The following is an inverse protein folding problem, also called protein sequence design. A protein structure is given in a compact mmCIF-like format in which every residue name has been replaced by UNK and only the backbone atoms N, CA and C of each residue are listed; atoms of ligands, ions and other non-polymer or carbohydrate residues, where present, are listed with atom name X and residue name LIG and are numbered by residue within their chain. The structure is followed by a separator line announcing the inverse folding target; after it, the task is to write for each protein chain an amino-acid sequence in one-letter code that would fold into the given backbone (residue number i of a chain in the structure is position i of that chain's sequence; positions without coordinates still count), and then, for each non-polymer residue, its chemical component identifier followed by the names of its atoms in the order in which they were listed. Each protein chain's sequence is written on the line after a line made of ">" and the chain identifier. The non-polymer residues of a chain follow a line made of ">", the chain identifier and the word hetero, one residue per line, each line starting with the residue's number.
data_IF_483570450477
#
_entry.id   IF_483570450477
#
_cell.length_a   1.000
_cell.length_b   1.000
_cell.length_c   1.000
_cell.angle_alpha   90.00
_cell.angle_beta   90.00
_cell.angle_gamma   90.00
#
_symmetry.space_group_name_H-M   'P 1'
#
loop_
_entity.id
_entity.type
_entity.pdbx_description
1 polymer ?
#
# COMPACT_ATOMS: atom_id res chain seq x y z
N UNK A 1 62.51 35.95 39.83
CA UNK A 1 63.36 34.67 38.97
C UNK A 1 63.41 33.38 39.21
N UNK A 2 62.80 32.20 38.35
CA UNK A 2 63.58 30.28 38.41
C UNK A 2 62.59 29.82 38.22
N UNK A 3 62.09 29.84 36.26
CA UNK A 3 61.94 28.65 36.30
C UNK A 3 61.98 27.44 36.59
N UNK A 4 62.01 26.44 36.97
CA UNK A 4 61.76 25.06 36.66
C UNK A 4 60.80 24.29 35.91
N UNK A 5 61.00 23.83 34.73
CA UNK A 5 60.34 22.69 33.65
C UNK A 5 60.68 21.55 34.46
N UNK A 6 59.96 20.49 34.47
CA UNK A 6 60.43 19.15 34.72
C UNK A 6 59.48 18.29 33.59
N UNK A 7 60.53 17.20 32.95
CA UNK A 7 60.64 16.69 31.95
C UNK A 7 59.25 15.57 31.83
N UNK A 8 59.34 15.45 30.31
CA UNK A 8 58.84 14.42 29.48
C UNK A 8 58.63 13.16 30.16
N UNK A 9 57.26 12.27 30.16
CA UNK A 9 57.45 10.79 29.42
C UNK A 9 56.40 11.04 28.52
N UNK A 10 56.07 10.87 27.43
CA UNK A 10 56.26 9.61 26.51
C UNK A 10 55.25 8.70 26.21
N UNK A 11 54.85 8.73 25.04
CA UNK A 11 53.72 8.45 24.11
C UNK A 11 53.49 7.03 24.79
N UNK A 12 51.83 6.92 24.83
CA UNK A 12 51.72 5.39 24.18
C UNK A 12 49.89 5.85 23.89
N UNK A 13 49.76 6.14 22.52
CA UNK A 13 48.47 6.11 21.69
C UNK A 13 47.48 4.41 21.99
N UNK A 14 46.41 4.54 23.13
CA UNK A 14 45.23 3.52 22.51
C UNK A 14 44.56 3.79 21.24
N UNK A 15 44.68 3.21 20.78
CA UNK A 15 44.20 2.90 19.20
C UNK A 15 42.87 2.22 19.97
N UNK A 16 41.77 2.54 20.45
CA UNK A 16 40.12 1.53 20.26
C UNK A 16 40.12 0.87 19.17
N UNK A 17 40.25 0.26 18.21
CA UNK A 17 39.56 -0.99 17.84
C UNK A 17 38.14 -0.85 18.00
N UNK A 18 37.60 0.22 17.39
CA UNK A 18 36.14 -0.11 17.22
C UNK A 18 35.86 -1.00 16.39
N UNK A 19 35.76 -2.66 17.17
CA UNK A 19 35.01 -3.64 15.82
C UNK A 19 33.78 -3.51 15.68
N UNK A 20 33.39 -2.46 14.50
CA UNK A 20 31.83 -2.60 13.89
C UNK A 20 31.85 -3.61 13.21
N UNK A 21 31.31 -4.98 14.00
CA UNK A 21 30.75 -6.17 13.33
C UNK A 21 29.17 -5.56 12.87
N UNK A 22 29.39 -4.74 11.51
CA UNK A 22 28.29 -4.73 10.73
C UNK A 22 27.30 -5.74 10.45
N UNK A 23 26.35 -6.29 11.10
CA UNK A 23 25.26 -7.03 10.24
C UNK A 23 24.75 -6.67 9.63
N UNK A 24 25.10 -6.49 8.58
CA UNK A 24 24.66 -5.88 6.99
C UNK A 24 23.34 -6.83 6.95
N UNK A 25 22.03 -6.75 7.53
CA UNK A 25 20.76 -7.11 7.29
C UNK A 25 20.46 -7.40 6.19
N UNK A 26 20.72 -7.82 5.28
CA UNK A 26 20.52 -8.05 3.92
C UNK A 26 18.64 -7.89 3.69
N UNK A 27 17.81 -6.57 3.92
CA UNK A 27 16.70 -6.33 3.73
C UNK A 27 16.30 -7.12 2.21
N UNK A 28 15.55 -7.62 2.31
CA UNK A 28 14.89 -8.16 0.45
C UNK A 28 14.84 -7.01 0.07
N UNK A 29 15.90 -6.83 -1.59
CA UNK A 29 16.09 -5.39 -2.41
C UNK A 29 14.66 -5.71 -3.13
N UNK A 30 13.80 -4.99 -3.33
CA UNK A 30 12.50 -5.31 -3.94
C UNK A 30 13.31 -5.31 -5.73
N UNK A 31 13.18 -6.18 -6.66
CA UNK A 31 13.19 -6.00 -8.29
C UNK A 31 12.99 -4.57 -8.18
N UNK A 32 13.22 -3.97 -9.40
CA UNK A 32 12.57 -2.40 -10.06
C UNK A 32 11.55 -3.02 -10.18
N UNK A 33 11.33 -4.25 -11.17
CA UNK A 33 9.16 -4.47 -11.43
C UNK A 33 8.69 -4.51 -10.35
N UNK A 34 9.13 -4.98 -8.98
CA UNK A 34 8.32 -5.04 -7.68
C UNK A 34 8.14 -3.51 -7.16
N UNK A 35 9.11 -3.14 -7.26
CA UNK A 35 8.98 -1.76 -6.37
C UNK A 35 8.06 -0.69 -7.62
N UNK A 36 8.06 -0.76 -8.47
CA UNK A 36 6.95 -0.09 -9.41
C UNK A 36 5.90 -0.35 -9.34
N UNK A 37 5.40 -1.77 -8.76
CA UNK A 37 4.37 -2.35 -8.75
C UNK A 37 3.65 -2.23 -7.01
N UNK A 38 4.42 -1.70 -6.41
CA UNK A 38 3.99 -1.53 -4.82
C UNK A 38 3.80 0.02 -4.66
N UNK A 39 4.66 0.82 -5.65
CA UNK A 39 4.47 2.29 -6.01
C UNK A 39 2.96 2.26 -6.29
N UNK A 40 2.90 1.93 -7.36
CA UNK A 40 1.03 1.83 -7.80
C UNK A 40 0.26 1.61 -6.80
N UNK A 41 -0.30 0.70 -6.12
CA UNK A 41 -0.62 0.16 -5.18
C UNK A 41 -0.40 1.57 -3.30
N UNK A 42 0.30 2.00 -3.88
CA UNK A 42 1.14 2.81 -1.95
C UNK A 42 -0.09 3.28 -1.48
N UNK A 43 -0.91 3.99 -2.05
CA UNK A 43 -2.30 4.38 -1.94
C UNK A 43 -2.80 4.01 -0.75
N UNK A 44 -3.12 2.59 -0.85
CA UNK A 44 -4.15 2.25 0.15
C UNK A 44 -3.43 2.13 1.47
N UNK A 45 -2.40 2.84 1.84
CA UNK A 45 -2.18 2.38 2.91
C UNK A 45 -2.15 3.92 3.72
N UNK A 46 -2.87 4.96 2.95
CA UNK A 46 -3.50 6.35 3.60
C UNK A 46 -4.75 6.30 3.48
N UNK A 47 -5.37 5.47 2.49
CA UNK A 47 -7.01 5.66 1.88
C UNK A 47 -8.06 4.28 3.05
N UNK A 48 -8.90 5.37 3.60
CA UNK A 48 -10.07 4.46 4.58
C UNK A 48 -11.45 4.50 3.46
N UNK A 49 -11.98 3.47 3.59
CA UNK A 49 -12.80 2.73 2.96
C UNK A 49 -14.34 3.56 3.46
N UNK A 50 -14.42 4.09 4.60
CA UNK A 50 -15.64 4.99 5.07
C UNK A 50 -15.40 6.17 4.37
N UNK A 51 -14.28 6.91 4.82
CA UNK A 51 -13.82 8.23 4.12
C UNK A 51 -14.40 8.20 2.44
N UNK A 52 -13.67 7.08 2.14
CA UNK A 52 -13.96 7.31 0.16
C UNK A 52 -15.73 6.81 0.28
N UNK A 53 -15.99 5.98 1.01
CA UNK A 53 -17.77 5.80 0.87
C UNK A 53 -17.78 7.38 0.83
N UNK A 54 -17.75 8.08 1.89
CA UNK A 54 -18.64 9.39 2.09
C UNK A 54 -18.16 10.09 1.36
N UNK A 55 -17.28 10.35 0.80
CA UNK A 55 -17.04 11.43 -0.42
C UNK A 55 -17.91 10.80 -1.76
N UNK A 56 -17.53 9.72 -2.18
CA UNK A 56 -17.90 9.30 -3.01
C UNK A 56 -19.80 10.07 -3.40
N UNK A 57 -20.25 9.59 -1.87
CA UNK A 57 -22.11 10.14 -2.06
C UNK A 57 -22.02 11.33 -1.68
N UNK A 58 -20.77 12.37 -1.22
CA UNK A 58 -21.50 13.82 -1.60
C UNK A 58 -20.79 14.30 -3.11
N UNK A 59 -20.30 13.72 -4.24
CA UNK A 59 -20.38 13.91 -5.53
C UNK A 59 -21.18 12.52 -6.32
N UNK A 60 -22.07 11.72 -5.59
CA UNK A 60 -23.25 11.14 -5.86
C UNK A 60 -22.54 9.75 -7.19
N UNK A 61 -21.20 9.73 -6.99
CA UNK A 61 -20.68 8.85 -7.64
C UNK A 61 -20.65 7.39 -6.85
N UNK A 62 -21.69 6.38 -7.50
CA UNK A 62 -21.89 4.99 -7.08
C UNK A 62 -21.19 3.90 -7.70
N UNK A 63 -20.36 4.08 -8.24
CA UNK A 63 -19.68 3.45 -8.71
C UNK A 63 -18.87 2.01 -8.12
N UNK A 64 -18.79 1.37 -8.51
CA UNK A 64 -18.08 0.15 -7.98
C UNK A 64 -16.89 -0.35 -8.25
N UNK A 65 -15.95 -0.54 -7.18
CA UNK A 65 -14.37 -0.77 -7.61
C UNK A 65 -14.48 -2.61 -8.47
N UNK A 66 -13.69 -2.73 -9.92
CA UNK A 66 -13.07 -3.73 -10.53
C UNK A 66 -12.45 -4.03 -10.59
N UNK A 67 -12.16 -5.29 -10.76
CA UNK A 67 -10.89 -5.94 -10.88
C UNK A 67 -10.46 -5.58 -11.98
N UNK A 68 -9.05 -4.46 -12.48
CA UNK A 68 -8.11 -3.50 -13.32
C UNK A 68 -8.27 -4.83 -14.49
N UNK A 69 -8.78 -5.60 -14.91
CA UNK A 69 -8.64 -6.78 -16.16
C UNK A 69 -9.64 -6.86 -16.95
N UNK A 70 -9.18 -6.95 -18.29
CA UNK A 70 -10.45 -7.36 -19.47
C UNK A 70 -11.65 -8.46 -19.11
N UNK A 71 -12.51 -8.17 -18.63
CA UNK A 71 -14.00 -8.79 -18.18
C UNK A 71 -13.51 -8.84 -16.58
N UNK A 72 -13.14 -7.91 -15.97
CA UNK A 72 -13.33 -8.29 -14.37
C UNK A 72 -14.61 -7.92 -14.16
N UNK A 73 -14.44 -8.29 -13.06
CA UNK A 73 -15.82 -8.68 -11.77
C UNK A 73 -15.68 -7.72 -10.86
N UNK A 74 -16.60 -7.25 -10.10
CA UNK A 74 -16.54 -6.59 -9.16
C UNK A 74 -16.11 -7.35 -7.94
N UNK A 75 -14.96 -6.32 -7.32
CA UNK A 75 -14.30 -6.91 -6.13
C UNK A 75 -15.32 -6.89 -5.01
N UNK A 76 -15.68 -8.52 -4.32
CA UNK A 76 -16.12 -8.40 -2.99
C UNK A 76 -18.36 -9.20 -3.35
N UNK A 77 -18.66 -8.49 -4.79
CA UNK A 77 -19.74 -8.76 -4.66
C UNK A 77 -19.78 -10.24 -5.46
N UNK A 78 -20.86 -11.19 -5.43
CA UNK A 78 -21.49 -12.25 -5.07
C UNK A 78 -21.23 -12.18 -7.40
N UNK A 79 -21.50 -13.94 -7.78
CA UNK A 79 -22.00 -13.73 -8.81
C UNK A 79 -22.99 -13.70 -9.60
N UNK A 80 -24.26 -13.63 -8.42
CA UNK A 80 -25.66 -13.52 -8.85
C UNK A 80 -25.75 -11.87 -8.59
N UNK A 81 -24.84 -11.31 -7.87
CA UNK A 81 -25.28 -9.29 -7.73
C UNK A 81 -24.66 -8.72 -8.76
N UNK A 82 -23.43 -9.34 -9.68
CA UNK A 82 -22.67 -8.74 -10.53
C UNK A 82 -23.53 -8.09 -11.48
N UNK A 83 -24.44 -8.65 -12.35
CA UNK A 83 -25.25 -7.91 -13.32
C UNK A 83 -26.03 -7.29 -12.67
N UNK A 84 -26.78 -7.17 -11.88
CA UNK A 84 -27.74 -5.92 -11.03
C UNK A 84 -26.76 -5.06 -10.87
N UNK A 85 -25.69 -4.94 -10.26
CA UNK A 85 -24.77 -4.03 -9.56
C UNK A 85 -24.40 -3.36 -10.75
N UNK A 86 -23.72 -4.13 -11.41
CA UNK A 86 -23.23 -3.32 -13.08
C UNK A 86 -24.21 -2.46 -13.79
N UNK A 87 -25.36 -3.06 -13.72
CA UNK A 87 -26.39 -2.02 -14.89
C UNK A 87 -26.93 -1.23 -13.41
N UNK A 88 -27.28 -1.49 -12.62
CA UNK A 88 -27.21 -0.07 -11.60
C UNK A 88 -26.47 1.16 -11.49
N UNK A 89 -25.44 0.52 -10.62
CA UNK A 89 -24.18 1.64 -9.91
C UNK A 89 -23.19 1.41 -10.95
N UNK A 90 -22.58 0.77 -12.41
CA UNK A 90 -21.55 0.82 -12.89
C UNK A 90 -20.76 0.36 -11.97
N UNK A 91 -19.02 0.66 -13.05
CA UNK A 91 -17.89 0.08 -12.20
C UNK A 91 -16.72 1.01 -12.45
N UNK A 92 -15.66 1.17 -11.39
CA UNK A 92 -14.32 1.76 -12.02
C UNK A 92 -13.22 1.37 -11.57
N UNK A 93 -12.09 1.16 -12.55
CA UNK A 93 -11.50 0.15 -12.29
C UNK A 93 -10.71 0.80 -10.81
N UNK A 94 -9.93 -0.72 -10.48
CA UNK A 94 -8.77 -0.24 -9.48
C UNK A 94 -7.59 0.10 -9.50
N UNK A 95 -7.41 1.41 -9.03
CA UNK A 95 -5.81 1.73 -9.22
C UNK A 95 -4.70 0.97 -9.32
N UNK A 96 -3.88 0.70 -10.27
CA UNK A 96 -2.76 -0.36 -9.90
C UNK A 96 -2.59 -1.59 -10.18
N UNK A 97 -4.42 -2.21 -9.96
CA UNK A 97 -4.40 -3.64 -9.67
C UNK A 97 -4.42 -4.30 -10.89
N UNK A 98 -3.44 -5.41 -11.34
CA UNK A 98 -3.41 -5.87 -12.20
C UNK A 98 -3.67 -7.45 -11.92
N UNK A 99 -3.65 -8.42 -12.83
CA UNK A 99 -3.34 -9.85 -12.51
C UNK A 99 -2.00 -10.23 -12.68
N UNK A 100 -1.33 -9.43 -12.80
CA UNK A 100 0.21 -9.77 -12.58
C UNK A 100 0.40 -9.69 -11.17
N UNK A 101 1.32 -10.62 -10.83
CA UNK A 101 1.79 -10.91 -8.87
C UNK A 101 3.47 -10.68 -9.04
N UNK A 102 3.80 -9.98 -8.06
CA UNK A 102 5.15 -9.60 -7.57
C UNK A 102 5.65 -10.09 -6.32
N UNK A 103 6.64 -10.53 -5.90
CA UNK A 103 7.25 -11.20 -4.92
C UNK A 103 5.96 -11.31 -3.73
N UNK A 104 6.43 -10.86 -2.30
CA UNK A 104 5.49 -11.22 -1.13
C UNK A 104 5.14 -9.89 -1.03
N UNK A 105 5.78 -8.36 -1.20
CA UNK A 105 5.05 -7.29 -0.56
C UNK A 105 4.57 -6.96 -1.46
N UNK A 106 4.15 -6.58 -2.42
CA UNK A 106 3.62 -5.94 -3.50
C UNK A 106 2.10 -7.23 -3.69
N UNK A 107 2.15 -8.57 -3.19
CA UNK A 107 0.74 -9.30 -2.89
C UNK A 107 0.24 -9.22 -1.65
N UNK A 108 1.15 -8.13 -0.53
CA UNK A 108 0.44 -7.62 0.73
C UNK A 108 -0.61 -6.57 0.22
N UNK A 109 0.13 -5.73 -0.62
CA UNK A 109 -0.21 -4.96 -1.37
C UNK A 109 -1.72 -4.90 -2.20
N UNK A 110 -2.00 -5.77 -2.74
CA UNK A 110 -2.83 -6.21 -3.39
C UNK A 110 -4.32 -6.55 -2.81
N UNK A 111 -3.21 -7.59 -1.43
CA UNK A 111 -4.38 -7.51 -0.50
C UNK A 111 -5.43 -6.36 -0.34
N UNK A 112 -4.49 -6.31 0.46
CA UNK A 112 -5.03 -4.84 1.58
C UNK A 112 -5.89 -3.60 -0.14
N UNK A 113 -5.70 -3.30 -0.87
CA UNK A 113 -6.43 -2.92 -2.19
C UNK A 113 -7.83 -4.04 -1.97
N UNK A 114 -7.67 -5.39 -2.32
CA UNK A 114 -9.10 -6.07 -2.30
C UNK A 114 -9.67 -5.95 -1.12
N UNK A 115 -9.18 -5.65 -0.02
CA UNK A 115 -10.39 -5.92 1.72
C UNK A 115 -10.70 -4.45 1.15
N UNK A 116 -9.60 -3.23 0.51
CA UNK A 116 -10.45 -1.96 0.59
C UNK A 116 -11.67 -2.09 -0.34
N UNK A 117 -11.35 -2.56 -1.47
CA UNK A 117 -12.51 -2.63 -2.33
C UNK A 117 -13.66 -3.47 -1.57
N UNK A 118 -13.68 -4.46 -1.70
CA UNK A 118 -14.57 -5.50 -0.90
C UNK A 118 -15.35 -4.63 0.15
N UNK A 119 -14.70 -3.94 1.32
CA UNK A 119 -15.24 -3.34 2.25
C UNK A 119 -16.44 -1.90 1.33
N UNK A 120 -15.69 -1.18 0.80
CA UNK A 120 -16.07 -0.11 -0.38
C UNK A 120 -17.77 -0.47 -0.90
N UNK A 121 -17.23 -1.56 -1.63
CA UNK A 121 -18.14 -2.18 -2.74
C UNK A 121 -19.59 -2.46 -1.90
N UNK A 122 -19.69 -3.19 -0.98
CA UNK A 122 -20.76 -3.97 -0.12
C UNK A 122 -21.43 -2.94 0.50
N UNK A 123 -21.09 -1.76 0.82
CA UNK A 123 -21.76 -0.70 1.51
C UNK A 123 -22.51 0.02 0.60
N UNK A 124 -21.39 0.22 -0.85
CA UNK A 124 -22.23 1.00 -1.95
C UNK A 124 -23.02 0.86 -2.51
N UNK A 125 -22.87 -0.74 -2.48
CA UNK A 125 -24.21 -1.70 -3.49
C UNK A 125 -25.54 -1.21 -2.85
N UNK A 126 -25.32 -1.39 -1.21
CA UNK A 126 -26.85 -0.92 -0.89
C UNK A 126 -27.52 0.46 -0.46
N UNK A 127 -26.13 1.97 -0.90
CA UNK A 127 -26.88 2.93 -1.30
C UNK A 127 -27.52 3.34 -2.71
N UNK A 128 -26.05 2.33 -3.47
CA UNK A 128 -26.97 2.50 -4.58
C UNK A 128 -28.09 2.22 -4.83
N UNK A 129 -28.83 0.59 -4.62
CA UNK A 129 -29.62 0.28 -4.59
C UNK A 129 -30.93 0.88 -4.44
N UNK A 130 -30.82 1.40 -3.13
CA UNK A 130 -31.88 2.30 -2.31
C UNK A 130 -31.86 3.32 -3.17
N UNK A 131 -31.14 4.27 -3.37
CA UNK A 131 -31.57 5.42 -4.16
C UNK A 131 -31.49 5.40 -5.29
N UNK A 132 -31.60 4.38 -6.05
CA UNK A 132 -32.08 4.06 -7.29
C UNK A 132 -32.97 2.45 -7.77
N UNK A 133 -33.47 2.69 -7.05
CA UNK A 133 -34.91 1.94 -6.61
C UNK A 133 -36.28 2.53 -7.17
#
# INVERSE_FOLDING_TARGET
>A
MKFALNKRHMVIGSIVVMVLTACHSTQPQLTKREQQAVEKLNWIDTTDAEKELSKSLQIKDYRLYSKGTRGGGLIGISSEQQQLALQKCGKKKTPGLTDVRYGKIHTQYVRKVREFATKFNLEMLRYCLNNKS
#
